data_IF_953614199281
#
_entry.id   IF_953614199281
#
_cell.length_a   1.000
_cell.length_b   1.000
_cell.length_c   1.000
_cell.angle_alpha   90.00
_cell.angle_beta   90.00
_cell.angle_gamma   90.00
#
_symmetry.space_group_name_H-M   'P 1'
#
loop_
_entity.id
_entity.type
_entity.pdbx_description
1 polymer ?
#
# COMPACT_ATOMS: atom_id res chain seq x y z
N UNK A 1 -18.21 -5.81 46.41
CA UNK A 1 -17.86 -5.77 45.15
C UNK A 1 -16.55 -6.73 45.65
N UNK A 2 -16.51 -8.16 44.99
CA UNK A 2 -15.24 -8.66 45.43
C UNK A 2 -13.97 -8.07 44.74
N UNK A 3 -12.75 -7.80 45.09
CA UNK A 3 -11.95 -6.83 44.96
C UNK A 3 -11.16 -7.94 43.64
N UNK A 4 -11.73 -9.20 43.14
CA UNK A 4 -10.82 -9.98 42.47
C UNK A 4 -11.71 -9.43 41.06
N UNK A 5 -13.48 -9.35 41.33
CA UNK A 5 -14.26 -8.93 40.10
C UNK A 5 -13.64 -7.64 39.43
N UNK A 6 -13.36 -6.95 40.92
CA UNK A 6 -13.37 -5.32 39.90
C UNK A 6 -11.96 -5.43 39.64
N UNK A 7 -10.98 -6.32 39.75
CA UNK A 7 -9.59 -6.20 38.71
C UNK A 7 -9.97 -7.19 37.37
N UNK A 8 -10.26 -7.51 37.28
CA UNK A 8 -10.79 -8.25 36.69
C UNK A 8 -11.79 -7.21 35.49
N UNK A 9 -12.60 -6.39 35.88
CA UNK A 9 -13.46 -5.48 34.94
C UNK A 9 -12.50 -4.39 34.77
N UNK A 10 -11.61 -3.86 35.51
CA UNK A 10 -10.82 -3.01 35.07
C UNK A 10 -9.64 -3.18 33.84
N UNK A 11 -9.35 -4.77 34.18
CA UNK A 11 -8.61 -5.55 32.81
C UNK A 11 -9.02 -5.37 31.37
N UNK A 12 -10.17 -5.99 31.34
CA UNK A 12 -11.04 -5.43 30.07
C UNK A 12 -11.45 -4.27 29.82
N UNK A 13 -11.69 -3.54 30.60
CA UNK A 13 -11.44 -2.21 30.47
C UNK A 13 -10.55 -1.59 29.73
N UNK A 14 -9.44 -1.87 30.28
CA UNK A 14 -7.92 -1.36 29.93
C UNK A 14 -7.44 -2.10 28.15
N UNK A 15 -7.76 -3.54 27.69
CA UNK A 15 -7.68 -3.99 27.07
C UNK A 15 -8.43 -3.74 25.73
N UNK A 16 -9.71 -3.57 25.81
CA UNK A 16 -10.38 -2.94 25.08
C UNK A 16 -10.34 -1.45 24.76
N UNK A 17 -9.74 -0.45 25.36
CA UNK A 17 -9.27 0.86 25.15
C UNK A 17 -7.90 0.34 24.40
N UNK A 18 -7.11 -0.15 24.07
CA UNK A 18 -6.24 -0.43 23.57
C UNK A 18 -5.99 -0.85 22.55
N UNK A 19 -7.64 -1.53 22.04
CA UNK A 19 -7.68 -1.78 20.64
C UNK A 19 -8.74 -1.51 19.66
N UNK A 20 -9.06 -0.03 20.05
CA UNK A 20 -9.80 0.87 19.43
C UNK A 20 -8.63 2.21 19.03
N UNK A 21 -7.36 2.05 19.76
CA UNK A 21 -6.35 3.10 19.87
C UNK A 21 -5.42 3.06 18.66
N UNK A 22 -5.59 2.12 17.91
CA UNK A 22 -4.38 1.25 17.26
C UNK A 22 -5.25 2.00 15.29
N UNK A 23 -4.91 3.62 15.65
CA UNK A 23 -4.90 4.31 13.95
C UNK A 23 -3.68 4.19 13.40
N UNK A 24 -3.34 3.50 12.14
CA UNK A 24 -2.30 3.34 11.67
C UNK A 24 -2.15 4.99 11.08
N UNK A 25 -1.15 5.56 11.37
CA UNK A 25 -0.72 6.82 11.22
C UNK A 25 -1.26 7.35 9.51
N UNK A 26 -1.82 7.91 8.99
CA UNK A 26 -2.35 7.88 7.22
C UNK A 26 -0.83 9.12 7.55
N UNK A 27 0.48 8.58 7.04
CA UNK A 27 1.32 9.79 7.02
C UNK A 27 0.79 10.75 6.00
N UNK A 28 0.16 11.96 6.44
CA UNK A 28 -0.16 13.26 5.89
C UNK A 28 0.76 13.84 4.19
N UNK A 29 1.65 13.21 4.37
CA UNK A 29 2.90 13.32 3.25
C UNK A 29 2.65 11.58 2.34
N UNK A 30 1.51 10.63 2.61
CA UNK A 30 2.00 9.87 1.56
C UNK A 30 1.65 9.71 0.06
N UNK A 31 3.19 9.36 -0.11
CA UNK A 31 3.56 9.60 -1.96
C UNK A 31 2.35 9.17 -2.30
N UNK A 32 1.92 10.56 -2.99
CA UNK A 32 1.04 10.30 -4.01
C UNK A 32 1.63 9.30 -5.29
N UNK A 33 1.78 8.21 -4.96
CA UNK A 33 2.18 7.21 -6.07
C UNK A 33 0.82 7.42 -7.21
N UNK A 34 1.43 7.64 -8.38
CA UNK A 34 0.98 7.36 -10.18
C UNK A 34 0.51 6.04 -9.72
N UNK A 35 -0.56 5.38 -9.85
CA UNK A 35 -1.49 4.15 -10.20
C UNK A 35 -1.16 4.25 -12.06
N UNK A 36 -0.61 3.62 -12.66
CA UNK A 36 -0.62 3.10 -13.99
C UNK A 36 -1.83 2.04 -14.48
N UNK A 37 -2.91 2.84 -15.76
CA UNK A 37 -3.81 2.93 -15.56
C UNK A 37 -3.79 2.27 -18.00
N UNK A 38 -4.99 1.67 -18.20
CA UNK A 38 -5.04 1.60 -19.72
C UNK A 38 -4.57 3.14 -20.67
N UNK A 39 -3.76 2.70 -21.73
CA UNK A 39 -3.63 4.29 -22.69
C UNK A 39 -1.95 5.02 -22.22
N UNK A 40 -1.88 4.75 -20.82
CA UNK A 40 -0.40 5.22 -20.69
C UNK A 40 0.72 5.04 -21.18
N UNK A 41 1.14 5.34 -21.54
CA UNK A 41 2.76 4.89 -22.33
C UNK A 41 3.88 4.92 -21.48
N UNK A 42 4.23 4.11 -21.21
CA UNK A 42 5.89 3.15 -20.49
C UNK A 42 7.10 3.71 -21.10
N UNK A 43 8.16 4.58 -20.92
CA UNK A 43 9.66 3.83 -21.80
C UNK A 43 10.66 3.35 -20.37
N UNK A 44 10.66 2.15 -21.14
CA UNK A 44 11.72 1.65 -20.53
C UNK A 44 13.17 1.94 -21.14
N UNK A 45 14.39 2.15 -20.19
CA UNK A 45 15.56 1.93 -20.70
C UNK A 45 16.87 1.70 -19.97
N UNK A 46 17.53 0.75 -20.93
CA UNK A 46 18.15 -0.40 -20.45
C UNK A 46 19.72 0.03 -20.28
N UNK A 47 20.33 0.34 -18.80
CA UNK A 47 21.82 0.94 -18.70
C UNK A 47 22.80 0.11 -19.59
N UNK A 48 23.36 0.53 -20.87
CA UNK A 48 24.21 0.06 -21.65
C UNK A 48 24.14 -1.11 -22.60
N UNK A 49 22.84 -1.14 -22.52
CA UNK A 49 21.70 -2.38 -23.67
C UNK A 49 21.13 -1.60 -24.18
N UNK A 50 21.30 -0.21 -24.64
CA UNK A 50 20.05 0.50 -25.67
C UNK A 50 19.48 0.25 -26.53
N UNK A 51 19.92 -1.48 -26.93
CA UNK A 51 19.37 -2.26 -27.80
C UNK A 51 17.76 -2.59 -27.41
N UNK A 52 17.86 -2.89 -26.13
CA UNK A 52 16.58 -3.31 -25.24
C UNK A 52 15.79 -2.49 -24.96
N UNK A 53 16.11 -0.65 -25.02
CA UNK A 53 15.18 0.35 -25.13
C UNK A 53 13.77 0.08 -25.51
N UNK A 54 12.65 -0.02 -24.60
CA UNK A 54 11.34 0.17 -25.52
C UNK A 54 10.51 1.18 -25.36
N UNK A 55 9.21 1.70 -25.67
CA UNK A 55 7.90 1.85 -25.57
C UNK A 55 6.90 1.50 -25.53
N UNK A 56 5.88 1.43 -24.41
CA UNK A 56 5.17 0.52 -24.77
C UNK A 56 3.74 1.28 -24.35
N UNK A 57 2.64 0.46 -24.57
CA UNK A 57 1.73 1.70 -24.00
C UNK A 57 0.17 0.06 -22.99
N UNK A 58 -0.10 0.76 -22.06
CA UNK A 58 -0.70 -0.20 -21.32
C UNK A 58 -1.82 -0.29 -22.23
N UNK A 59 -2.35 -1.94 -22.24
CA UNK A 59 -3.95 -2.26 -22.98
C UNK A 59 -4.91 -1.90 -22.00
N UNK A 60 -6.08 -2.04 -22.75
CA UNK A 60 -7.46 -2.09 -21.48
C UNK A 60 -7.70 -3.42 -20.66
N UNK A 61 -6.34 -4.27 -20.40
CA UNK A 61 -6.29 -5.44 -19.41
C UNK A 61 -4.94 -4.85 -18.34
N UNK A 62 -4.91 -3.71 -18.74
CA UNK A 62 -3.78 -3.36 -17.68
C UNK A 62 -2.49 -4.11 -18.11
N UNK A 63 -1.82 -4.78 -19.26
CA UNK A 63 -0.59 -5.29 -19.76
C UNK A 63 0.04 -4.40 -20.98
N UNK A 64 0.96 -4.89 -20.70
CA UNK A 64 2.43 -4.27 -21.46
C UNK A 64 2.63 -5.43 -22.41
N UNK A 65 3.22 -5.01 -23.93
CA UNK A 65 4.04 -6.02 -24.74
C UNK A 65 5.39 -5.48 -24.72
N UNK A 66 6.29 -6.19 -24.43
CA UNK A 66 7.97 -6.03 -24.67
C UNK A 66 8.53 -6.17 -25.69
N UNK A 67 9.39 -6.00 -26.28
CA UNK A 67 9.70 -7.05 -27.91
C UNK A 67 11.21 -8.01 -27.42
N UNK A 68 10.97 -8.66 -26.67
CA UNK A 68 11.84 -9.41 -26.04
C UNK A 68 11.47 -10.98 -25.67
#
# INVERSE_FOLDING_TARGET
MDLRILLLFIITVVVSAVSFGQTIPVDAGAQKGYLIGPGDEITGKVLGEAQFDFVARVDENGKIEVPF
#
